data_IF_437128105776
#
_entry.id   IF_437128105776
#
_cell.length_a   1.000
_cell.length_b   1.000
_cell.length_c   1.000
_cell.angle_alpha   90.00
_cell.angle_beta   90.00
_cell.angle_gamma   90.00
#
_symmetry.space_group_name_H-M   'P 1'
#
loop_
_entity.id
_entity.type
_entity.pdbx_description
1 polymer ?
#
# COMPACT_ATOMS: atom_id res chain seq x y z
N UNK A 1 -39.05 -13.27 0.08
CA UNK A 1 -40.24 -12.61 -0.36
C UNK A 1 -39.76 -10.77 -0.40
N UNK A 2 -39.98 -10.15 -1.69
CA UNK A 2 -39.57 -9.18 -1.29
C UNK A 2 -40.48 -8.31 -1.19
N UNK A 3 -40.00 -7.35 -0.19
CA UNK A 3 -41.19 -6.50 0.60
C UNK A 3 -41.34 -5.33 -0.14
N UNK A 4 -42.76 -5.00 -0.78
CA UNK A 4 -43.21 -3.96 -1.46
C UNK A 4 -43.47 -2.72 -0.61
N UNK A 5 -42.61 -1.69 -0.61
CA UNK A 5 -42.96 -0.53 0.37
C UNK A 5 -44.53 0.10 -0.16
N UNK A 6 -45.44 0.70 0.76
CA UNK A 6 -46.50 1.70 0.95
C UNK A 6 -47.13 0.41 0.64
N UNK A 7 -47.52 -1.27 1.10
CA UNK A 7 -48.51 -1.57 0.46
C UNK A 7 -50.03 -1.57 1.97
N UNK A 8 -49.39 -0.42 3.11
CA UNK A 8 -50.24 -0.32 4.24
C UNK A 8 -50.76 1.01 4.11
N UNK A 9 -51.86 1.50 3.84
CA UNK A 9 -51.99 3.45 3.77
C UNK A 9 -51.53 3.76 4.90
N UNK A 10 -51.21 4.87 5.53
CA UNK A 10 -51.08 5.54 6.44
C UNK A 10 -52.04 5.51 8.47
N UNK A 11 -53.18 5.88 7.65
CA UNK A 11 -53.83 5.76 8.70
C UNK A 11 -53.88 4.19 9.61
N UNK A 12 -53.88 2.99 8.62
CA UNK A 12 -53.52 1.74 9.48
C UNK A 12 -52.34 1.30 10.10
N UNK A 13 -51.28 2.10 10.21
CA UNK A 13 -49.89 1.84 10.58
C UNK A 13 -49.35 2.00 12.13
N UNK A 14 -49.69 0.46 12.94
CA UNK A 14 -49.60 0.56 13.98
C UNK A 14 -48.93 1.16 14.65
N UNK A 15 -47.46 1.30 13.89
CA UNK A 15 -46.19 1.11 14.34
C UNK A 15 -45.79 2.38 13.49
N UNK A 16 -45.55 3.97 13.51
CA UNK A 16 -45.52 4.37 12.39
C UNK A 16 -44.08 4.74 12.35
N UNK A 17 -42.91 4.68 13.22
CA UNK A 17 -41.83 4.68 13.78
C UNK A 17 -40.93 3.17 13.04
N UNK A 18 -41.96 2.30 12.83
CA UNK A 18 -41.52 0.74 12.11
C UNK A 18 -41.02 0.23 11.27
N UNK A 19 -42.10 1.06 10.67
CA UNK A 19 -42.42 1.34 9.05
C UNK A 19 -41.78 2.14 8.24
N UNK A 20 -40.80 3.19 8.96
CA UNK A 20 -39.94 4.40 8.01
C UNK A 20 -39.41 3.37 7.07
N UNK A 21 -39.80 4.07 5.47
CA UNK A 21 -39.28 3.24 4.68
C UNK A 21 -37.89 3.65 4.82
N UNK A 22 -36.62 3.02 4.83
CA UNK A 22 -35.33 3.21 4.34
C UNK A 22 -35.37 3.99 3.06
N UNK A 23 -34.53 5.03 3.11
CA UNK A 23 -34.38 6.11 1.99
C UNK A 23 -33.42 4.89 1.33
N UNK A 24 -34.20 4.12 0.17
CA UNK A 24 -33.11 3.53 -0.95
C UNK A 24 -32.36 4.44 -1.35
N UNK A 25 -31.12 4.76 -0.70
CA UNK A 25 -30.36 5.57 -0.94
C UNK A 25 -29.84 5.18 -2.59
N UNK A 26 -30.36 5.63 -3.77
CA UNK A 26 -30.30 5.28 -4.73
C UNK A 26 -28.96 6.02 -5.19
N UNK A 27 -27.89 5.47 -4.85
CA UNK A 27 -26.46 5.95 -5.11
C UNK A 27 -26.61 7.14 -5.91
N UNK A 28 -26.58 8.48 -5.54
CA UNK A 28 -26.31 9.48 -7.18
C UNK A 28 -25.09 9.06 -7.65
N UNK A 29 -25.33 8.77 -8.46
CA UNK A 29 -24.05 8.58 -9.79
C UNK A 29 -23.35 9.67 -9.85
N UNK A 30 -22.20 9.38 -9.00
CA UNK A 30 -21.20 10.56 -9.27
C UNK A 30 -20.81 11.41 -10.07
N UNK A 31 -21.02 12.65 -10.16
CA UNK A 31 -20.42 13.37 -11.50
C UNK A 31 -19.58 13.40 -11.92
N UNK A 32 -18.64 13.27 -11.10
CA UNK A 32 -16.70 12.72 -10.89
C UNK A 32 -17.12 11.63 -11.92
N UNK A 33 -17.04 10.65 -11.49
CA UNK A 33 -17.38 9.28 -11.72
C UNK A 33 -17.53 9.15 -13.51
N UNK A 34 -18.30 10.14 -13.90
CA UNK A 34 -18.70 10.49 -15.27
C UNK A 34 -17.48 10.79 -16.17
N UNK A 35 -17.17 12.20 -15.55
CA UNK A 35 -16.37 12.78 -16.07
C UNK A 35 -14.71 12.25 -16.16
N UNK A 36 -14.54 11.18 -14.94
CA UNK A 36 -13.02 10.67 -15.04
C UNK A 36 -13.61 9.50 -16.05
N UNK A 37 -14.50 8.96 -16.86
CA UNK A 37 -14.53 7.87 -17.57
C UNK A 37 -14.50 8.70 -19.18
N UNK A 38 -14.97 10.14 -19.16
CA UNK A 38 -14.52 11.18 -20.73
C UNK A 38 -13.11 11.09 -20.86
N UNK A 39 -12.41 11.18 -19.57
CA UNK A 39 -11.07 11.82 -19.59
C UNK A 39 -10.50 10.27 -20.47
N UNK A 40 -10.67 9.64 -19.78
CA UNK A 40 -9.82 8.17 -19.99
C UNK A 40 -10.44 7.52 -21.22
N UNK A 41 -11.74 8.02 -21.68
CA UNK A 41 -12.05 7.44 -22.96
C UNK A 41 -11.41 8.19 -24.03
N UNK A 42 -11.31 9.52 -23.81
CA UNK A 42 -10.74 10.69 -24.86
C UNK A 42 -9.18 9.93 -25.32
N UNK A 43 -8.18 9.61 -24.25
CA UNK A 43 -6.95 9.15 -23.97
C UNK A 43 -6.80 7.57 -24.45
N UNK A 44 -8.01 6.77 -24.33
CA UNK A 44 -7.65 5.74 -25.41
C UNK A 44 -7.67 5.90 -26.81
N UNK A 45 -8.88 7.31 -27.18
CA UNK A 45 -8.54 6.95 -28.73
C UNK A 45 -7.41 8.21 -29.07
N UNK A 46 -6.73 8.88 -28.04
CA UNK A 46 -5.68 9.39 -28.97
C UNK A 46 -4.73 8.28 -29.00
N UNK A 47 -4.52 7.35 -28.40
CA UNK A 47 -3.81 6.28 -28.09
C UNK A 47 -3.85 5.53 -29.88
N UNK A 48 -5.09 5.51 -29.89
CA UNK A 48 -5.55 4.62 -31.09
C UNK A 48 -4.82 5.50 -32.26
N UNK A 49 -5.32 6.99 -32.48
CA UNK A 49 -4.92 7.88 -33.32
C UNK A 49 -3.05 7.31 -33.25
N UNK A 50 -2.69 7.39 -32.07
CA UNK A 50 -0.69 7.47 -32.39
C UNK A 50 -0.63 6.35 -32.59
N UNK A 51 -1.53 5.02 -32.78
CA UNK A 51 -0.91 3.44 -33.62
C UNK A 51 -1.91 3.32 -34.83
N UNK A 52 -2.07 4.52 -36.09
CA UNK A 52 -2.93 4.12 -36.95
C UNK A 52 -2.00 3.21 -37.78
N UNK A 53 -0.96 3.05 -37.99
CA UNK A 53 -0.10 2.10 -38.78
C UNK A 53 -0.06 0.91 -38.16
N UNK A 54 -0.63 0.73 -37.02
CA UNK A 54 -0.66 -1.09 -36.60
C UNK A 54 -2.32 -1.08 -36.15
N UNK A 55 -3.16 -1.75 -37.35
CA UNK A 55 -4.96 -1.66 -37.72
C UNK A 55 -4.93 -2.41 -36.41
N UNK A 56 -4.23 -3.83 -35.20
CA UNK A 56 -4.97 -4.54 -34.45
C UNK A 56 -5.26 -3.83 -32.92
N UNK A 57 -3.95 -3.06 -32.88
CA UNK A 57 -3.33 -1.74 -31.78
C UNK A 57 -3.98 -0.82 -31.88
N UNK A 58 -4.47 -0.36 -32.81
CA UNK A 58 -5.53 0.37 -33.14
C UNK A 58 -7.02 0.60 -32.88
N UNK A 59 -7.59 -1.01 -33.30
CA UNK A 59 -8.79 -1.58 -33.13
C UNK A 59 -9.12 -2.33 -31.50
N UNK A 60 -7.97 -2.62 -30.92
CA UNK A 60 -8.34 -3.01 -29.53
C UNK A 60 -8.36 -1.47 -28.42
N UNK A 61 -7.31 -0.57 -28.97
CA UNK A 61 -7.33 0.79 -28.23
C UNK A 61 -8.85 1.30 -28.27
N UNK A 62 -9.58 1.44 -29.42
CA UNK A 62 -10.88 2.32 -30.02
C UNK A 62 -11.65 1.36 -29.64
N UNK A 63 -12.01 0.46 -29.20
CA UNK A 63 -13.01 -1.19 -28.83
C UNK A 63 -12.93 -0.25 -26.81
N UNK A 64 -11.81 0.50 -26.18
CA UNK A 64 -11.34 0.22 -25.02
C UNK A 64 -11.86 1.99 -25.09
N UNK A 65 -11.93 2.87 -25.75
CA UNK A 65 -12.21 3.87 -26.08
C UNK A 65 -13.79 3.74 -25.97
N UNK A 66 -14.65 3.09 -26.65
CA UNK A 66 -16.00 3.05 -27.04
C UNK A 66 -16.76 2.47 -25.98
N UNK A 67 -16.22 1.14 -25.02
CA UNK A 67 -16.47 1.18 -23.55
C UNK A 67 -16.76 1.93 -22.53
N UNK A 68 -15.78 2.73 -22.99
CA UNK A 68 -15.33 3.86 -21.41
C UNK A 68 -16.48 4.77 -21.96
N UNK A 69 -16.52 5.86 -22.80
CA UNK A 69 -17.30 6.54 -23.32
C UNK A 69 -18.71 6.78 -23.06
N UNK A 70 -19.87 6.96 -21.87
CA UNK A 70 -20.92 6.80 -22.11
C UNK A 70 -22.02 6.74 -23.72
N UNK A 71 -21.42 7.47 -24.38
CA UNK A 71 -22.22 7.12 -25.53
C UNK A 71 -21.65 5.80 -26.54
N UNK A 72 -20.92 5.91 -26.56
CA UNK A 72 -20.31 4.16 -27.23
C UNK A 72 -20.99 3.10 -26.08
N UNK A 73 -21.40 3.37 -25.02
CA UNK A 73 -21.87 2.52 -24.04
C UNK A 73 -23.26 2.11 -24.70
N UNK A 74 -24.10 3.17 -24.46
CA UNK A 74 -25.31 3.41 -24.73
C UNK A 74 -25.64 2.89 -26.68
N UNK A 75 -24.80 2.79 -27.22
CA UNK A 75 -24.89 2.53 -28.69
C UNK A 75 -24.58 0.41 -28.57
N UNK A 76 -23.40 0.02 -27.53
CA UNK A 76 -22.85 -1.14 -27.27
C UNK A 76 -24.02 -2.40 -26.96
N UNK A 77 -24.86 -1.36 -25.66
CA UNK A 77 -26.30 -2.17 -24.91
C UNK A 77 -27.46 -2.26 -25.74
N UNK A 78 -27.62 -0.79 -26.67
CA UNK A 78 -28.53 -0.81 -27.57
C UNK A 78 -28.47 -2.06 -28.99
N UNK A 79 -27.14 -2.94 -29.64
CA UNK A 79 -26.74 -3.60 -30.54
C UNK A 79 -26.76 -4.63 -29.53
N UNK A 80 -26.25 -4.83 -28.53
CA UNK A 80 -26.01 -6.72 -28.08
C UNK A 80 -27.31 -6.99 -27.01
N UNK A 81 -27.72 -6.00 -26.99
CA UNK A 81 -29.09 -6.01 -25.56
C UNK A 81 -29.14 -7.12 -24.54
N UNK A 82 -27.30 -5.81 -24.09
CA UNK A 82 -27.10 -6.76 -22.61
C UNK A 82 -26.69 -5.39 -21.92
N UNK A 83 -26.81 -5.24 -20.94
CA UNK A 83 -26.90 -4.34 -19.58
C UNK A 83 -25.14 -4.56 -19.01
N UNK A 84 -24.31 -3.54 -19.29
CA UNK A 84 -23.42 -3.51 -18.78
C UNK A 84 -22.89 -3.34 -17.21
N UNK A 85 -22.64 -4.09 -16.11
CA UNK A 85 -22.54 -3.51 -14.68
C UNK A 85 -20.93 -2.75 -14.69
N UNK A 86 -20.54 -1.86 -13.71
CA UNK A 86 -19.48 -1.48 -14.03
C UNK A 86 -18.30 -2.25 -13.56
N UNK A 87 -18.87 -3.44 -13.05
CA UNK A 87 -17.74 -4.81 -12.86
C UNK A 87 -17.38 -5.44 -14.02
N UNK A 88 -18.52 -5.61 -14.95
CA UNK A 88 -18.31 -6.30 -16.29
C UNK A 88 -17.71 -5.38 -17.22
N UNK A 89 -17.45 -4.29 -17.19
CA UNK A 89 -16.21 -3.00 -18.04
C UNK A 89 -15.40 -3.40 -17.58
N UNK A 90 -14.64 -3.11 -16.20
CA UNK A 90 -13.64 -3.29 -15.62
C UNK A 90 -12.68 -4.57 -16.29
N UNK A 91 -14.09 -5.55 -16.21
CA UNK A 91 -12.82 -7.18 -16.85
C UNK A 91 -12.74 -6.66 -18.25
N UNK A 92 -13.82 -6.67 -18.90
CA UNK A 92 -13.48 -6.34 -20.45
C UNK A 92 -12.08 -5.43 -20.72
N UNK A 93 -12.32 -4.42 -20.05
CA UNK A 93 -11.91 -3.56 -20.39
C UNK A 93 -10.15 -3.64 -20.29
N UNK A 94 -9.56 -4.56 -18.85
CA UNK A 94 -8.64 -5.63 -18.56
C UNK A 94 -8.14 -6.53 -19.52
N UNK A 95 -8.89 -7.35 -19.88
CA UNK A 95 -8.55 -8.20 -20.94
C UNK A 95 -8.40 -7.97 -22.23
N UNK A 96 -9.06 -6.55 -22.88
CA UNK A 96 -8.49 -5.94 -23.85
C UNK A 96 -6.85 -5.34 -23.98
N UNK A 97 -7.24 -5.07 -22.37
CA UNK A 97 -5.44 -4.14 -22.37
C UNK A 97 -4.51 -5.46 -22.38
N UNK A 98 -4.74 -6.31 -21.45
CA UNK A 98 -4.08 -7.31 -21.43
C UNK A 98 -3.51 -8.19 -22.93
N UNK A 99 -4.23 -8.32 -23.58
CA UNK A 99 -4.04 -8.93 -25.29
C UNK A 99 -2.84 -7.83 -25.83
N UNK A 100 -3.51 -5.80 -25.74
CA UNK A 100 -2.62 -4.94 -26.39
C UNK A 100 -1.12 -5.06 -25.73
N UNK A 101 -0.92 -5.84 -24.52
CA UNK A 101 0.59 -5.41 -23.82
C UNK A 101 1.43 -5.86 -24.89
N UNK A 102 1.30 -7.01 -25.72
CA UNK A 102 2.67 -7.89 -26.32
C UNK A 102 2.32 -6.74 -27.34
N UNK A 103 1.51 -6.55 -27.91
CA UNK A 103 1.40 -5.91 -29.49
C UNK A 103 2.39 -4.29 -28.92
N UNK A 104 1.97 -4.11 -27.94
CA UNK A 104 2.99 -2.79 -27.71
C UNK A 104 4.39 -3.09 -27.52
N UNK A 105 4.78 -3.59 -26.85
CA UNK A 105 5.70 -3.92 -26.69
C UNK A 105 6.79 -4.27 -27.47
N UNK A 106 6.16 -4.92 -28.93
CA UNK A 106 6.49 -4.76 -30.55
C UNK A 106 7.10 -3.75 -30.95
N UNK A 107 5.72 -2.63 -30.98
CA UNK A 107 5.98 -1.33 -31.24
C UNK A 107 6.83 -0.63 -30.59
N UNK A 108 7.13 -0.65 -29.73
CA UNK A 108 8.45 0.11 -28.59
C UNK A 108 9.72 -0.56 -29.05
N UNK A 109 9.86 -1.85 -29.29
CA UNK A 109 10.99 -2.63 -30.02
C UNK A 109 11.06 -2.43 -30.72
N UNK A 110 10.25 -2.02 -32.26
CA UNK A 110 11.04 -1.88 -33.17
C UNK A 110 11.23 -0.34 -33.47
N UNK A 111 10.88 0.53 -32.74
CA UNK A 111 11.03 2.17 -32.63
C UNK A 111 12.60 2.33 -32.18
N UNK A 112 13.34 1.22 -31.74
CA UNK A 112 14.42 1.59 -30.56
C UNK A 112 15.75 1.09 -31.70
N UNK A 113 15.17 0.18 -32.75
CA UNK A 113 16.51 -0.28 -33.69
C UNK A 113 16.48 -0.08 -34.76
N UNK A 114 17.70 1.14 -35.82
CA UNK A 114 18.31 0.85 -36.82
C UNK A 114 19.76 0.66 -36.95
N UNK A 115 19.13 -0.55 -37.47
CA UNK A 115 20.15 -2.38 -37.17
C UNK A 115 21.26 -1.19 -37.92
N UNK A 116 22.64 -1.76 -37.19
CA UNK A 116 23.56 -1.80 -38.06
C UNK A 116 24.76 -2.89 -37.30
N UNK A 117 25.07 -3.89 -37.96
CA UNK A 117 26.35 -5.00 -38.60
C UNK A 117 26.08 -5.18 -39.54
N UNK A 118 27.87 -5.73 -39.49
CA UNK A 118 28.58 -4.90 -40.09
C UNK A 118 29.15 -4.91 -41.77
N UNK A 119 29.85 -4.09 -42.09
CA UNK A 119 31.01 -4.04 -43.38
C UNK A 119 31.76 -3.35 -42.96
N UNK A 120 33.13 -4.46 -43.63
CA UNK A 120 34.23 -4.09 -43.19
C UNK A 120 34.81 -3.54 -44.57
N UNK A 121 35.50 -2.71 -44.80
CA UNK A 121 36.09 -1.62 -45.78
C UNK A 121 37.23 -1.33 -45.11
N UNK A 122 38.13 -1.85 -45.39
CA UNK A 122 39.56 -1.33 -45.52
C UNK A 122 40.08 0.42 -45.97
N UNK A 123 40.51 1.33 -45.00
CA UNK A 123 42.44 1.15 -45.36
C UNK A 123 43.17 2.47 -44.13
N UNK A 124 43.81 2.52 -44.45
CA UNK A 124 44.78 3.52 -43.27
C UNK A 124 44.97 4.36 -42.42
N UNK A 125 45.87 3.95 -41.48
CA UNK A 125 46.92 4.39 -40.60
C UNK A 125 46.07 5.20 -39.67
N UNK A 126 46.07 4.44 -37.99
CA UNK A 126 47.48 4.79 -37.41
C UNK A 126 46.99 3.95 -36.05
N UNK A 127 48.11 2.64 -35.89
CA UNK A 127 48.36 2.39 -34.24
C UNK A 127 49.64 3.02 -34.02
N UNK A 128 49.88 2.85 -32.49
CA UNK A 128 49.31 1.82 -31.38
C UNK A 128 48.74 2.23 -30.32
N UNK A 129 47.96 1.52 -29.39
CA UNK A 129 48.04 -0.40 -28.78
C UNK A 129 46.11 -0.76 -28.52
N UNK A 130 46.78 -2.32 -28.47
CA UNK A 130 44.85 -2.75 -28.30
C UNK A 130 45.02 -2.63 -27.13
N UNK A 131 43.90 -3.04 -26.31
CA UNK A 131 43.86 -3.75 -24.42
C UNK A 131 44.73 -5.09 -24.94
N UNK A 132 45.52 -5.42 -24.15
CA UNK A 132 45.33 -7.01 -23.42
C UNK A 132 44.33 -7.37 -23.00
N UNK A 133 43.79 -8.53 -23.51
CA UNK A 133 43.07 -9.58 -22.22
C UNK A 133 44.07 -9.77 -21.63
N UNK A 134 43.67 -9.73 -20.11
CA UNK A 134 44.35 -10.64 -18.82
C UNK A 134 43.86 -12.25 -19.42
N UNK A 135 44.92 -12.89 -19.59
CA UNK A 135 45.35 -14.34 -19.64
C UNK A 135 45.42 -14.21 -18.22
N UNK A 136 45.05 -15.65 -17.27
CA UNK A 136 44.36 -15.39 -15.19
C UNK A 136 45.24 -15.64 -14.84
N UNK A 137 46.06 -14.66 -14.65
CA UNK A 137 47.45 -14.12 -13.30
C UNK A 137 47.04 -15.08 -12.03
N UNK A 138 47.89 -16.41 -11.95
CA UNK A 138 47.98 -16.83 -10.48
C UNK A 138 48.07 -16.08 -9.75
N UNK A 139 47.14 -16.67 -8.76
CA UNK A 139 46.72 -15.02 -7.65
C UNK A 139 48.48 -14.65 -7.07
N UNK A 140 48.69 -14.08 -7.41
CA UNK A 140 49.05 -13.12 -6.32
C UNK A 140 48.04 -12.41 -5.18
N UNK A 141 48.14 -12.78 -3.60
CA UNK A 141 47.29 -12.71 -2.57
C UNK A 141 47.30 -10.86 -2.79
N UNK A 142 46.48 -10.98 -2.80
CA UNK A 142 46.15 -9.15 -2.84
C UNK A 142 47.10 -8.40 -1.40
N UNK A 143 47.32 -7.44 -1.50
CA UNK A 143 48.14 -7.13 -0.45
C UNK A 143 46.89 -6.27 0.31
N UNK A 144 47.09 -6.04 1.82
CA UNK A 144 46.64 -5.87 2.87
C UNK A 144 45.65 -4.04 2.24
N UNK A 145 45.85 -3.40 1.49
CA UNK A 145 46.16 -2.06 0.77
C UNK A 145 45.11 -2.33 -0.24
N UNK A 146 45.63 -3.15 -0.76
CA UNK A 146 44.46 -3.36 -2.30
C UNK A 146 42.60 -4.27 -1.68
N UNK A 147 43.13 -4.50 -0.11
CA UNK A 147 41.96 -5.61 0.09
C UNK A 147 41.35 -3.96 0.32
N UNK A 148 41.42 -3.29 1.26
CA UNK A 148 41.22 -2.17 1.72
C UNK A 148 40.66 -0.95 1.00
N UNK A 149 41.11 -1.09 -0.04
CA UNK A 149 40.89 0.11 -1.33
C UNK A 149 39.53 -0.73 -2.10
N UNK A 150 39.64 -1.86 -2.16
CA UNK A 150 38.51 -3.03 -2.75
C UNK A 150 37.31 -2.75 -1.52
N UNK A 151 37.43 -2.60 -0.50
CA UNK A 151 36.25 -2.53 0.29
C UNK A 151 35.49 -1.18 0.36
N UNK A 152 36.75 -0.14 0.35
CA UNK A 152 36.27 1.30 0.04
C UNK A 152 35.01 1.31 -0.93
N UNK A 153 35.61 0.69 -2.18
CA UNK A 153 35.10 0.16 -3.32
C UNK A 153 33.73 0.00 -3.23
N UNK A 154 33.38 -1.18 -2.57
CA UNK A 154 31.99 -1.67 -2.65
C UNK A 154 31.33 -0.54 -1.47
N UNK A 155 31.38 0.04 -0.33
CA UNK A 155 30.66 0.91 0.55
C UNK A 155 30.45 2.09 -0.54
N UNK A 156 31.37 3.03 -1.25
CA UNK A 156 31.39 4.02 -1.75
C UNK A 156 29.86 3.42 -3.02
N UNK A 157 30.05 2.21 -3.73
CA UNK A 157 29.27 1.65 -5.04
C UNK A 157 27.56 1.77 -4.57
N UNK A 158 27.99 0.71 -3.05
CA UNK A 158 26.44 0.70 -2.09
C UNK A 158 25.86 1.99 -1.90
N UNK A 159 26.87 3.00 -1.50
CA UNK A 159 25.64 3.76 -0.67
C UNK A 159 25.43 4.70 -1.72
N UNK A 160 25.71 4.71 -3.29
CA UNK A 160 25.34 5.60 -4.41
C UNK A 160 24.18 4.60 -5.15
N UNK A 161 24.26 3.40 -5.06
CA UNK A 161 22.86 2.45 -5.19
C UNK A 161 21.46 2.66 -4.03
N UNK A 162 21.93 3.23 -2.83
CA UNK A 162 21.43 3.43 -1.73
C UNK A 162 20.54 4.86 -1.68
N UNK A 163 21.81 5.68 -2.27
CA UNK A 163 20.80 6.98 -3.18
C UNK A 163 19.91 7.12 -4.11
N UNK A 164 20.22 5.95 -5.14
CA UNK A 164 18.90 5.79 -6.21
C UNK A 164 17.53 4.48 -5.31
N UNK A 165 17.55 4.80 -4.52
CA UNK A 165 16.47 3.60 -3.68
C UNK A 165 16.88 2.37 -3.50
N UNK A 166 17.80 2.24 -4.51
CA UNK A 166 17.49 0.66 -4.99
C UNK A 166 18.89 -0.36 -3.48
N UNK A 167 18.29 0.10 -2.45
CA UNK A 167 18.85 -0.47 -0.92
C UNK A 167 18.92 -1.84 -0.74
N UNK A 168 17.86 -3.17 -1.62
CA UNK A 168 18.33 -4.32 -1.75
C UNK A 168 19.72 -4.45 -2.53
N UNK A 169 19.51 -3.92 -4.12
CA UNK A 169 20.97 -3.68 -4.83
C UNK A 169 21.97 -3.69 -4.07
N UNK A 170 22.24 -2.28 -3.05
CA UNK A 170 23.21 -2.27 -2.47
C UNK A 170 23.48 -3.00 -1.39
N UNK A 171 22.35 -3.54 -0.40
CA UNK A 171 22.65 -4.68 0.39
C UNK A 171 23.60 -6.02 -0.54
N UNK A 172 23.04 -6.25 -1.50
CA UNK A 172 23.67 -7.39 -2.03
C UNK A 172 25.03 -7.11 -2.33
N UNK A 173 25.77 -5.74 -3.18
CA UNK A 173 26.60 -5.62 -3.65
C UNK A 173 27.64 -5.45 -2.48
N UNK A 174 27.33 -4.76 -1.41
CA UNK A 174 27.96 -4.80 0.21
C UNK A 174 28.20 -6.07 0.93
N UNK A 175 27.33 -7.30 0.50
CA UNK A 175 27.89 -8.63 1.17
C UNK A 175 28.83 -8.83 0.56
N UNK A 176 29.14 -8.93 -1.14
CA UNK A 176 30.02 -9.25 -1.56
C UNK A 176 31.39 -8.96 -1.28
N UNK A 177 31.64 -7.80 -0.01
CA UNK A 177 32.40 -7.18 0.24
C UNK A 177 32.89 -7.66 1.58
N UNK A 178 32.58 -8.64 2.17
CA UNK A 178 32.35 -9.87 3.17
C UNK A 178 34.31 -10.24 3.09
N UNK A 179 34.88 -10.66 1.98
CA UNK A 179 36.02 -11.38 2.05
C UNK A 179 37.28 -10.13 2.21
N UNK A 180 36.96 -9.05 1.88
CA UNK A 180 37.78 -8.04 1.93
C UNK A 180 37.89 -7.29 3.49
N UNK A 181 36.94 -7.57 4.21
CA UNK A 181 37.48 -7.08 5.67
C UNK A 181 37.94 -7.89 6.42
N UNK A 182 39.50 -8.08 6.28
CA UNK A 182 40.34 -8.72 6.78
C UNK A 182 40.55 -8.47 8.62
N UNK A 183 40.49 -7.36 8.84
CA UNK A 183 40.35 -7.06 10.61
C UNK A 183 39.13 -6.29 10.99
N UNK A 184 39.26 -6.48 12.41
CA UNK A 184 38.11 -6.55 13.38
C UNK A 184 37.20 -5.05 13.24
N UNK A 185 38.55 -3.80 12.71
CA UNK A 185 38.33 -2.82 12.57
C UNK A 185 37.35 -2.77 11.01
N UNK A 186 37.42 -3.61 10.14
CA UNK A 186 37.35 -3.51 8.79
C UNK A 186 35.63 -4.17 8.89
N UNK A 187 35.90 -5.25 9.63
CA UNK A 187 34.22 -5.85 10.05
C UNK A 187 33.52 -5.26 10.47
N UNK A 188 33.65 -4.39 11.62
CA UNK A 188 33.31 -3.23 12.53
C UNK A 188 32.23 -2.60 11.45
N UNK A 189 33.07 -2.14 10.81
CA UNK A 189 32.84 -1.20 9.86
C UNK A 189 31.85 -1.32 8.38
N UNK A 190 31.94 -2.74 7.85
CA UNK A 190 31.29 -3.38 7.14
C UNK A 190 30.49 -3.85 7.82
N UNK A 191 29.89 -4.01 8.88
CA UNK A 191 28.60 -4.32 9.63
C UNK A 191 27.91 -3.34 9.94
N UNK A 192 28.20 -1.78 10.73
CA UNK A 192 27.82 -0.74 10.45
C UNK A 192 27.02 -0.43 9.50
N UNK A 193 27.79 -0.12 8.29
CA UNK A 193 27.40 -0.05 6.92
C UNK A 193 26.37 -0.44 6.60
N UNK A 194 26.13 -2.12 6.63
CA UNK A 194 25.16 -2.86 6.08
C UNK A 194 23.89 -2.87 7.49
N UNK A 195 24.07 -2.83 8.11
CA UNK A 195 23.33 -2.41 9.39
C UNK A 195 22.44 -1.11 8.68
N UNK A 196 22.97 -0.14 8.33
CA UNK A 196 22.81 1.19 7.50
C UNK A 196 21.62 0.65 6.91
N UNK A 197 22.20 0.25 6.10
CA UNK A 197 21.59 -0.01 4.58
C UNK A 197 20.62 -0.94 4.72
N UNK A 198 20.47 -2.03 5.58
CA UNK A 198 19.19 -2.81 5.94
C UNK A 198 18.31 -1.83 6.96
N UNK A 199 18.55 -1.01 7.89
CA UNK A 199 17.23 0.32 7.88
C UNK A 199 16.76 0.78 6.97
N UNK A 200 17.67 1.42 6.11
CA UNK A 200 16.72 1.93 5.14
C UNK A 200 15.81 1.50 4.17
N UNK A 201 16.21 -0.13 3.79
CA UNK A 201 15.70 -0.96 3.36
C UNK A 201 14.12 -1.44 3.75
N UNK A 202 14.44 -1.96 5.08
CA UNK A 202 13.33 -2.09 5.87
C UNK A 202 12.40 -0.71 5.97
N UNK A 203 12.44 0.63 5.86
CA UNK A 203 11.76 1.25 6.38
C UNK A 203 10.68 1.55 4.81
N UNK A 204 11.70 1.46 3.66
CA UNK A 204 11.37 1.23 2.19
C UNK A 204 10.25 0.37 2.34
N UNK A 205 10.64 -1.04 2.81
CA UNK A 205 9.63 -2.02 2.47
C UNK A 205 8.48 -2.01 3.56
N UNK A 206 8.50 -1.14 4.51
CA UNK A 206 7.09 -0.34 5.15
C UNK A 206 6.47 0.39 4.59
N UNK A 207 7.52 1.39 3.97
CA UNK A 207 7.09 2.61 3.05
C UNK A 207 5.87 1.93 2.00
N UNK A 208 6.23 1.01 1.21
CA UNK A 208 5.83 0.09 -0.20
C UNK A 208 4.71 -0.62 0.09
N UNK A 209 4.36 -0.51 1.50
CA UNK A 209 3.76 -1.55 1.84
C UNK A 209 3.63 -3.44 2.18
N UNK A 210 5.05 -4.28 1.92
CA UNK A 210 5.53 -4.52 1.90
C UNK A 210 6.07 -5.39 3.25
N UNK A 211 4.97 -5.41 4.41
CA UNK A 211 5.07 -5.89 4.98
C UNK A 211 5.58 -7.34 5.50
N UNK A 212 5.30 -8.04 5.40
CA UNK A 212 5.47 -9.60 5.26
C UNK A 212 6.88 -9.65 4.77
N UNK A 213 7.73 -9.02 3.94
CA UNK A 213 9.09 -8.80 3.64
C UNK A 213 10.09 -7.75 4.95
N UNK A 214 9.39 -6.91 5.12
CA UNK A 214 9.79 -5.93 5.96
C UNK A 214 9.81 -6.90 7.95
N UNK A 215 9.34 -7.46 8.13
CA UNK A 215 9.32 -8.33 9.14
C UNK A 215 10.75 -9.25 9.47
N UNK A 216 10.84 -10.00 8.77
CA UNK A 216 12.05 -10.33 9.35
C UNK A 216 13.62 -9.48 8.94
N UNK A 217 13.57 -8.81 8.40
CA UNK A 217 14.53 -7.52 8.27
C UNK A 217 14.53 -6.92 9.51
N UNK A 218 13.25 -6.43 9.91
CA UNK A 218 13.10 -5.48 10.80
C UNK A 218 14.00 -6.45 12.44
N UNK A 219 13.04 -7.53 12.59
CA UNK A 219 13.76 -8.61 13.90
C UNK A 219 15.03 -8.81 13.50
N UNK A 220 15.91 -8.77 12.56
CA UNK A 220 17.22 -9.16 12.70
C UNK A 220 18.09 -7.71 13.48
N UNK A 221 17.03 -6.80 12.42
CA UNK A 221 17.85 -5.73 13.17
C UNK A 221 17.55 -5.29 14.63
N UNK A 222 16.50 -5.62 15.38
CA UNK A 222 16.49 -5.52 16.51
C UNK A 222 16.81 -6.74 17.29
N UNK A 223 17.39 -7.67 16.98
CA UNK A 223 18.49 -8.43 17.47
C UNK A 223 19.66 -7.75 17.90
N UNK A 224 19.88 -7.56 17.26
CA UNK A 224 21.14 -6.40 17.38
C UNK A 224 21.19 -4.75 18.20
N UNK A 225 20.13 -4.24 18.01
CA UNK A 225 19.48 -3.14 18.99
C UNK A 225 18.05 -3.40 19.03
N UNK A 226 17.80 -3.77 20.36
CA UNK A 226 16.52 -4.25 21.46
C UNK A 226 15.73 -3.19 21.52
N UNK A 227 16.58 -1.79 21.76
CA UNK A 227 15.96 -0.70 22.15
C UNK A 227 15.55 0.52 20.97
N UNK A 228 15.43 0.02 20.12
CA UNK A 228 15.33 0.99 18.66
C UNK A 228 13.76 1.10 18.68
N UNK A 229 13.20 1.86 19.56
CA UNK A 229 11.89 2.56 19.02
C UNK A 229 11.29 2.99 18.02
N UNK A 230 12.36 3.61 16.84
CA UNK A 230 11.99 2.97 15.62
C UNK A 230 11.17 1.77 14.70
N UNK A 231 12.29 1.39 14.86
CA UNK A 231 12.66 -0.59 14.41
C UNK A 231 11.10 -1.37 14.84
N UNK A 232 10.76 -0.77 16.53
CA UNK A 232 10.06 -1.49 17.24
C UNK A 232 8.25 -1.05 16.71
N UNK A 233 8.11 0.59 16.63
CA UNK A 233 7.33 0.80 15.95
C UNK A 233 6.99 0.22 14.54
N UNK A 234 7.75 0.26 13.86
CA UNK A 234 8.05 -0.43 12.54
C UNK A 234 7.35 -1.86 12.82
N UNK A 235 7.90 -2.48 13.38
CA UNK A 235 7.37 -3.47 13.55
C UNK A 235 6.59 -4.33 13.46
N UNK A 236 5.70 -3.15 14.88
CA UNK A 236 3.91 -2.99 15.19
C UNK A 236 3.12 -2.64 14.36
N UNK A 237 3.77 -2.13 13.50
CA UNK A 237 3.25 -1.66 12.14
C UNK A 237 2.60 -2.94 11.26
N UNK A 238 4.19 -3.57 11.33
CA UNK A 238 3.23 -4.74 10.44
C UNK A 238 3.20 -5.87 10.68
N UNK A 239 3.23 -6.39 12.03
CA UNK A 239 2.33 -7.00 12.65
C UNK A 239 0.63 -6.59 12.21
N UNK A 240 -0.06 -5.13 13.03
CA UNK A 240 -1.22 -4.80 12.46
C UNK A 240 -1.35 -5.05 11.13
N UNK A 241 -0.48 -4.62 10.12
CA UNK A 241 -1.08 -5.05 8.94
C UNK A 241 -1.30 -6.42 8.19
N UNK A 242 0.09 -7.13 8.56
CA UNK A 242 -0.33 -8.27 8.62
C UNK A 242 -1.26 -9.42 8.93
N UNK A 243 -2.53 -8.88 10.31
CA UNK A 243 -3.24 -9.38 11.08
C UNK A 243 -3.51 -9.93 12.41
N UNK A 244 -1.73 -9.59 12.73
CA UNK A 244 -1.34 -9.71 14.20
C UNK A 244 -1.24 -8.39 15.11
N UNK A 245 -2.72 -8.18 15.52
CA UNK A 245 -3.19 -7.03 15.94
C UNK A 245 -2.83 -7.35 17.82
N UNK A 246 -2.85 -7.80 18.35
CA UNK A 246 -2.43 -8.09 19.46
C UNK A 246 -0.87 -8.32 19.61
N UNK A 247 -0.22 -9.17 19.06
CA UNK A 247 1.19 -9.03 19.24
C UNK A 247 1.91 -7.29 18.88
N UNK A 248 1.02 -6.51 17.91
CA UNK A 248 1.11 -5.57 17.62
C UNK A 248 1.00 -4.72 18.79
N UNK A 249 -0.12 -4.53 19.93
CA UNK A 249 -0.34 -3.70 20.82
C UNK A 249 0.59 -4.26 21.92
N UNK A 250 0.97 -5.61 22.33
CA UNK A 250 1.68 -5.82 23.28
C UNK A 250 2.97 -5.10 23.15
N UNK A 251 3.90 -4.88 22.03
CA UNK A 251 4.98 -4.22 21.56
C UNK A 251 4.83 -2.93 21.55
N UNK A 252 3.63 -2.38 21.19
CA UNK A 252 3.58 -0.90 21.53
C UNK A 252 3.47 -0.79 23.24
N UNK A 253 2.87 -1.20 24.06
CA UNK A 253 2.88 -0.54 25.61
C UNK A 253 4.03 -0.40 26.12
N UNK A 254 5.19 -0.66 26.32
CA UNK A 254 6.26 0.01 26.79
C UNK A 254 6.47 1.37 26.28
N UNK A 255 6.06 1.35 25.32
CA UNK A 255 6.31 2.69 24.50
C UNK A 255 5.97 3.65 24.76
N UNK A 256 4.80 3.42 24.51
CA UNK A 256 3.40 4.19 25.35
C UNK A 256 4.41 4.79 26.70
N UNK A 257 4.38 4.15 28.02
CA UNK A 257 4.31 4.08 29.15
C UNK A 257 6.35 5.52 28.76
N UNK A 258 7.10 4.88 27.79
CA UNK A 258 8.31 5.97 27.69
C UNK A 258 7.79 7.79 26.59
N UNK A 259 6.58 7.45 26.39
CA UNK A 259 5.92 8.53 25.75
C UNK A 259 6.08 8.69 24.44
N UNK A 260 6.44 7.60 23.69
CA UNK A 260 7.00 7.98 22.29
C UNK A 260 5.28 8.02 21.44
N UNK A 261 5.42 9.35 20.85
CA UNK A 261 3.77 9.82 20.13
C UNK A 261 3.42 8.73 18.85
N UNK A 262 4.99 8.40 18.16
CA UNK A 262 4.17 7.36 16.81
C UNK A 262 3.86 6.19 17.61
N UNK A 263 4.45 5.52 18.88
CA UNK A 263 3.68 4.11 19.32
C UNK A 263 2.02 4.62 19.49
N UNK A 264 2.59 5.70 20.61
CA UNK A 264 0.60 6.26 20.86
C UNK A 264 -0.49 6.56 19.88
N UNK A 265 -0.03 7.08 18.62
CA UNK A 265 -0.53 7.16 17.46
C UNK A 265 -1.13 5.40 16.53
N UNK A 266 -0.23 5.09 16.43
CA UNK A 266 -0.38 3.79 15.60
C UNK A 266 -1.52 2.66 16.88
N UNK A 267 -1.03 2.55 18.15
CA UNK A 267 -1.79 1.97 19.39
C UNK A 267 -3.35 2.31 19.18
N UNK A 268 -3.89 4.04 19.49
CA UNK A 268 -5.22 4.39 19.29
C UNK A 268 -5.32 3.91 17.61
N UNK A 269 -4.88 3.78 16.73
CA UNK A 269 -5.40 2.97 15.71
C UNK A 269 -6.04 1.98 15.83
N UNK A 270 -5.17 0.76 16.23
CA UNK A 270 -5.13 -0.06 15.59
C UNK A 270 -6.19 -0.92 16.94
N UNK A 271 -6.01 -0.20 18.23
CA UNK A 271 -6.72 -0.83 19.58
C UNK A 271 -7.24 0.32 20.00
N UNK A 272 -8.74 1.13 19.05
CA UNK A 272 -9.24 2.40 19.77
C UNK A 272 -9.95 2.10 20.97
N UNK A 273 -10.60 3.18 21.84
CA UNK A 273 -11.51 2.77 23.06
C UNK A 273 -12.60 2.63 22.08
N UNK A 274 -13.59 1.67 22.84
CA UNK A 274 -14.82 1.20 22.65
C UNK A 274 -15.74 1.42 24.06
N UNK A 275 -16.66 1.97 23.86
CA UNK A 275 -17.68 2.05 24.71
C UNK A 275 -18.71 0.61 24.71
N UNK A 276 -19.14 0.28 25.77
CA UNK A 276 -20.40 -1.06 25.95
C UNK A 276 -21.25 -0.15 27.20
N UNK A 277 -22.54 -0.57 27.40
CA UNK A 277 -23.49 -0.44 28.12
C UNK A 277 -23.41 -1.59 28.98
N UNK A 278 -22.89 -1.46 30.31
CA UNK A 278 -22.45 -2.20 31.60
C UNK A 278 -23.93 -2.37 32.87
N UNK A 279 -24.87 -1.19 32.63
CA UNK A 279 -25.80 -1.26 33.28
C UNK A 279 -27.25 0.20 33.16
N UNK A 280 -27.65 0.07 33.87
CA UNK A 280 -28.63 1.43 33.87
C UNK A 280 -28.78 2.01 35.26
N UNK A 281 -29.16 3.17 34.96
CA UNK A 281 -29.08 3.59 36.18
C UNK A 281 -30.89 4.72 36.14
N UNK A 282 -31.19 5.31 37.35
CA UNK A 282 -32.25 6.50 37.03
C UNK A 282 -31.62 8.03 36.75
N UNK A 283 -31.81 8.25 35.62
CA UNK A 283 -31.59 10.08 35.48
C UNK A 283 -32.67 11.00 36.39
N UNK A 284 -32.18 11.76 36.91
CA UNK A 284 -33.27 12.38 37.74
C UNK A 284 -33.07 14.04 36.80
N UNK A 285 -34.42 14.73 37.01
CA UNK A 285 -34.94 15.92 35.83
C UNK A 285 -33.56 17.13 36.41
N UNK A 286 -33.10 16.59 37.32
CA UNK A 286 -32.02 17.78 37.51
C UNK A 286 -30.68 17.81 36.99
N UNK A 287 -30.88 16.13 36.85
CA UNK A 287 -29.43 15.83 35.73
C UNK A 287 -28.42 15.37 36.74
N UNK A 288 -28.79 15.07 37.94
CA UNK A 288 -28.21 14.00 38.70
C UNK A 288 -28.61 12.11 38.60
N UNK A 289 -27.78 11.58 39.06
CA UNK A 289 -27.95 9.85 38.65
C UNK A 289 -28.48 9.58 39.93
N UNK A 290 -29.15 8.32 39.69
CA UNK A 290 -29.77 7.61 41.23
C UNK A 290 -29.79 6.13 40.70
N UNK A 291 -29.34 5.46 41.85
CA UNK A 291 -30.10 4.10 41.67
C UNK A 291 -31.54 3.55 42.17
N UNK A 292 -31.91 4.89 42.84
CA UNK A 292 -33.74 4.64 43.33
C UNK A 292 -34.36 4.18 42.39
N UNK A 293 -35.07 3.09 42.73
CA UNK A 293 -35.92 2.62 41.76
C UNK A 293 -37.69 2.53 42.16
N UNK A 294 -38.65 3.19 41.41
CA UNK A 294 -40.19 2.85 42.10
C UNK A 294 -40.48 4.16 42.93
N UNK A 295 -41.84 4.11 43.54
CA UNK A 295 -42.39 5.77 43.53
C UNK A 295 -41.34 6.48 45.08
N UNK A 296 -41.34 7.70 44.05
CA UNK A 296 -40.61 8.69 45.00
C UNK A 296 -39.22 8.61 44.40
N UNK A 297 -38.53 7.98 43.46
CA UNK A 297 -37.21 8.19 43.03
C UNK A 297 -37.19 9.27 42.49
N UNK A 298 -36.15 9.79 42.53
CA UNK A 298 -35.65 11.70 42.37
C UNK A 298 -36.59 12.59 42.64
N UNK A 299 -37.72 12.23 44.11
CA UNK A 299 -38.52 13.51 44.78
C UNK A 299 -38.15 14.63 44.92
N UNK A 300 -36.33 14.61 45.44
CA UNK A 300 -36.06 16.24 46.19
C UNK A 300 -34.85 16.52 45.23
N UNK A 301 -35.33 15.84 43.79
CA UNK A 301 -34.45 16.07 41.90
C UNK A 301 -35.30 16.45 40.94
N UNK A 302 -36.85 16.73 41.42
CA UNK A 302 -37.56 17.14 40.44
C UNK A 302 -38.30 15.93 39.87
N UNK A 303 -38.26 14.73 40.38
CA UNK A 303 -39.21 13.71 39.60
C UNK A 303 -37.43 13.07 38.54
N UNK A 304 -38.16 11.77 38.07
CA UNK A 304 -37.46 11.00 36.89
C UNK A 304 -37.81 11.48 35.61
N UNK A 305 -36.43 11.65 35.56
CA UNK A 305 -36.75 12.12 33.74
C UNK A 305 -36.51 11.07 32.75
N UNK A 306 -35.41 9.64 33.26
CA UNK A 306 -35.30 8.78 32.55
C UNK A 306 -34.81 7.85 33.37
N UNK A 307 -35.20 6.29 33.50
CA UNK A 307 -35.41 5.14 34.24
C UNK A 307 -34.77 4.05 33.58
N UNK A 308 -33.98 4.15 32.62
CA UNK A 308 -32.89 3.54 31.87
C UNK A 308 -31.66 3.84 31.40
N UNK A 309 -31.02 5.36 31.63
CA UNK A 309 -30.20 6.11 31.85
C UNK A 309 -29.11 4.96 31.51
N UNK A 310 -28.26 4.77 30.34
CA UNK A 310 -27.04 4.02 29.96
C UNK A 310 -25.62 4.30 30.60
N UNK A 311 -25.47 3.32 31.32
CA UNK A 311 -23.94 3.21 31.98
C UNK A 311 -23.21 2.73 31.16
N UNK A 312 -22.30 3.63 30.36
CA UNK A 312 -21.25 3.61 29.40
C UNK A 312 -19.52 2.77 30.39
N UNK A 313 -19.09 1.59 30.45
CA UNK A 313 -17.69 1.50 29.95
C UNK A 313 -16.81 1.84 28.76
N UNK A 314 -15.79 2.04 29.38
CA UNK A 314 -14.57 2.42 28.07
C UNK A 314 -14.28 1.23 28.06
N UNK A 315 -13.57 0.46 27.26
CA UNK A 315 -12.76 -0.71 27.34
C UNK A 315 -11.86 -0.66 25.97
N UNK A 316 -10.58 -1.53 25.72
CA UNK A 316 -10.19 -2.29 24.61
C UNK A 316 -10.39 -3.30 24.26
N UNK A 317 -9.76 -3.93 22.90
CA UNK A 317 -9.93 -5.18 22.70
C UNK A 317 -8.91 -5.82 23.22
N UNK A 318 -7.31 -5.46 23.28
CA UNK A 318 -7.01 -5.92 23.42
C UNK A 318 -5.97 -4.73 24.88
N UNK A 319 -6.19 -5.53 25.74
CA UNK A 319 -5.38 -4.71 27.19
C UNK A 319 -3.95 -5.31 27.29
#
# INVERSE_FOLDING_TARGET
>A
MKYVPDLIPEQARVLPDYFKSQPVLAKAKSKFYNVLLWILGVYFYCLALACLLQPLLLLLFAAIGTLLLPPGQRYLERRLRLRFTPWAKTIVCLLLLFCALPLLKKHLADDVLPTDKPQALSAAGTQPTQPEKPQPIQPAKPGHADKQDSLQYYIRRSNELSKQHKTAAAIKLLEQAAPFAENAAAQSLLQKELTGLRTRHAGALVQSGQYKAALPLISQLLDADPDNKQLLVQRAMCYSKTGKIEEAVNELKPLLQSGNEDAEKLHNKINPVRKRVVGYETLCCDGSTSNARGRGACSHHGGVCDWNQPIYEEYRKYE
#
